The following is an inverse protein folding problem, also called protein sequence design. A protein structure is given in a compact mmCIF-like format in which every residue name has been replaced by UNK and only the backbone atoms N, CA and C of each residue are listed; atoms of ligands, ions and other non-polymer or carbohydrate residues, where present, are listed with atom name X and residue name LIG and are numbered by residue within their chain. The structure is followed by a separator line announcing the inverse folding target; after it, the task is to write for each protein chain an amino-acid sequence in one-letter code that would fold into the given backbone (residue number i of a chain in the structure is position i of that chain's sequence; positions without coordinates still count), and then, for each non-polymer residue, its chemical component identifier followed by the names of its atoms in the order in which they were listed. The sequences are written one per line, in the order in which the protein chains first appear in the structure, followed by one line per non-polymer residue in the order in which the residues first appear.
data_IF_599831029644
#
_entry.id   IF_599831029644
#
_cell.length_a   1.000
_cell.length_b   1.000
_cell.length_c   1.000
_cell.angle_alpha   90.00
_cell.angle_beta   90.00
_cell.angle_gamma   90.00
#
_symmetry.space_group_name_H-M   'P 1'
#
loop_
_entity.id
_entity.type
_entity.pdbx_description
1 polymer ?
#
# COMPACT_ATOMS: atom_id res chain seq x y z
N UNK A 1 -5.35 -6.11 10.38
CA UNK A 1 -4.37 -7.03 10.90
C UNK A 1 -3.09 -6.37 9.70
N UNK A 2 -3.35 -5.35 8.70
CA UNK A 2 -1.80 -4.85 8.32
C UNK A 2 -0.81 -4.17 9.05
N UNK A 3 -0.71 -3.58 10.07
CA UNK A 3 0.11 -2.93 10.91
C UNK A 3 0.91 -3.38 11.58
N UNK A 4 0.31 -4.83 12.45
CA UNK A 4 1.52 -5.59 13.02
C UNK A 4 2.45 -6.42 11.47
N UNK A 5 2.56 -6.61 10.65
CA UNK A 5 3.10 -6.96 9.22
C UNK A 5 3.94 -5.97 8.90
N UNK A 6 3.71 -4.47 8.44
CA UNK A 6 4.39 -3.33 8.79
C UNK A 6 4.69 -2.75 9.18
N UNK A 7 4.86 -3.32 10.89
CA UNK A 7 5.94 -2.97 11.62
C UNK A 7 7.15 -3.76 11.63
N UNK A 8 6.47 -5.29 11.05
CA UNK A 8 7.71 -6.03 11.32
C UNK A 8 8.52 -5.80 9.61
N UNK A 9 7.88 -5.39 8.43
CA UNK A 9 8.29 -5.46 7.30
C UNK A 9 9.47 -3.81 7.63
N UNK A 10 8.76 -2.57 8.01
CA UNK A 10 9.24 -1.67 7.68
C UNK A 10 9.79 -1.20 8.79
N UNK A 11 10.11 -1.58 10.06
CA UNK A 11 10.52 -1.16 11.47
C UNK A 11 11.06 0.30 11.82
N UNK A 12 12.02 0.18 10.92
CA UNK A 12 13.24 1.45 10.90
C UNK A 12 12.46 2.50 9.93
N UNK A 13 11.63 2.67 8.80
CA UNK A 13 11.09 3.00 7.82
C UNK A 13 9.28 3.82 8.53
N UNK A 14 9.15 3.35 9.64
CA UNK A 14 8.05 3.78 10.15
C UNK A 14 8.14 5.03 11.06
N UNK A 15 7.98 5.90 10.83
CA UNK A 15 8.49 6.94 11.81
C UNK A 15 7.37 7.59 12.13
N UNK A 16 5.76 7.78 11.90
CA UNK A 16 4.85 8.39 12.69
C UNK A 16 4.06 7.01 12.61
N UNK A 17 3.44 6.61 13.58
CA UNK A 17 2.15 5.90 13.69
C UNK A 17 1.01 6.66 14.62
N UNK A 18 -0.21 7.39 13.86
CA UNK A 18 -0.80 7.70 14.95
C UNK A 18 -1.98 6.55 15.74
N UNK A 19 -2.68 7.33 16.55
CA UNK A 19 -4.27 6.99 17.13
C UNK A 19 -4.64 6.06 15.84
N UNK A 20 -6.02 4.75 15.90
CA UNK A 20 -6.47 4.04 15.58
C UNK A 20 -7.92 5.28 15.39
N UNK A 21 -8.16 5.66 14.16
CA UNK A 21 -10.09 6.22 13.62
C UNK A 21 -10.70 5.87 13.72
N UNK A 22 -11.77 6.34 14.02
CA UNK A 22 -13.02 5.61 14.25
C UNK A 22 -13.57 4.93 12.93
N UNK A 23 -12.61 4.69 12.04
CA UNK A 23 -13.07 3.49 10.97
C UNK A 23 -12.00 2.54 11.12
N UNK A 24 -11.19 2.38 12.19
CA UNK A 24 -10.02 1.58 13.10
C UNK A 24 -8.56 1.72 11.56
N UNK A 25 -8.66 2.87 11.05
CA UNK A 25 -7.52 2.78 10.34
C UNK A 25 -6.61 3.46 10.92
N UNK A 26 -5.61 3.06 10.92
CA UNK A 26 -4.04 3.92 12.09
C UNK A 26 -3.53 4.83 10.99
N UNK A 27 -3.40 6.05 10.75
CA UNK A 27 -2.51 6.96 9.95
C UNK A 27 -0.76 6.40 10.35
N UNK A 28 -0.33 6.50 8.86
CA UNK A 28 1.06 5.76 9.72
C UNK A 28 1.95 7.16 7.97
N UNK A 29 3.16 6.96 8.68
CA UNK A 29 4.39 7.79 7.62
C UNK A 29 5.03 6.86 7.52
N UNK A 30 5.34 5.76 6.01
CA UNK A 30 6.97 5.32 5.55
C UNK A 30 7.80 6.52 5.11
N UNK A 31 9.02 6.11 5.76
CA UNK A 31 10.21 7.16 4.52
C UNK A 31 10.23 5.70 3.52
N UNK A 32 11.27 6.32 2.82
CA UNK A 32 11.69 5.90 1.32
C UNK A 32 11.98 6.48 0.73
N UNK A 33 12.65 5.96 -0.46
CA UNK A 33 13.44 7.31 -1.32
C UNK A 33 12.82 7.78 -2.21
N UNK A 34 11.56 7.33 -2.67
CA UNK A 34 10.92 8.48 -3.30
C UNK A 34 9.40 7.35 -3.16
N UNK A 35 8.10 7.93 -3.33
CA UNK A 35 6.50 7.36 -3.11
C UNK A 35 6.51 6.65 -3.63
N UNK A 36 6.74 6.59 -4.76
CA UNK A 36 6.36 5.22 -5.93
C UNK A 36 6.94 4.08 -5.22
N UNK A 37 8.24 4.02 -5.13
CA UNK A 37 8.97 2.94 -4.76
C UNK A 37 8.24 2.21 -3.57
N UNK A 38 7.86 3.38 -2.30
CA UNK A 38 6.79 2.34 -1.36
C UNK A 38 5.72 2.00 -1.61
N UNK A 39 4.67 2.88 -2.78
CA UNK A 39 3.90 2.16 -3.27
C UNK A 39 3.62 1.25 -3.75
N UNK A 40 5.14 0.25 -4.70
CA UNK A 40 5.63 -1.18 -5.21
C UNK A 40 5.68 -1.96 -4.29
N UNK A 41 6.61 -1.55 -2.74
CA UNK A 41 6.87 -2.22 -1.75
C UNK A 41 5.92 -3.09 -1.02
N UNK A 42 4.73 -2.14 -0.97
CA UNK A 42 3.68 -2.00 -0.41
C UNK A 42 2.22 -2.87 -0.91
N UNK A 43 2.31 -2.83 -1.86
CA UNK A 43 1.42 -3.03 -3.28
C UNK A 43 0.37 -4.38 -3.00
N UNK A 44 1.17 -5.44 -2.56
CA UNK A 44 0.35 -6.56 -1.87
C UNK A 44 -0.18 -6.35 -0.96
N UNK A 45 -0.44 -5.87 -0.21
CA UNK A 45 -1.65 -5.40 0.59
C UNK A 45 -2.37 -5.56 0.26
N UNK A 46 -2.88 -4.45 -0.80
CA UNK A 46 -3.93 -4.38 -1.27
C UNK A 46 -5.05 -3.84 -0.47
N UNK A 47 -6.32 -3.56 -0.36
CA UNK A 47 -6.95 -2.88 0.21
C UNK A 47 -7.05 -2.86 2.00
N UNK A 48 -6.03 -3.50 2.33
CA UNK A 48 -5.61 -3.09 3.56
C UNK A 48 -4.83 -2.18 4.16
N UNK A 49 -4.42 -1.15 2.62
CA UNK A 49 -3.61 0.50 3.32
C UNK A 49 -4.28 0.88 1.80
N UNK A 50 -4.22 2.12 2.57
CA UNK A 50 -4.73 3.23 2.02
C UNK A 50 -3.15 4.31 2.13
N UNK A 51 -3.34 4.69 0.25
CA UNK A 51 -2.01 5.62 0.08
C UNK A 51 -2.73 7.37 0.00
N UNK A 52 -1.93 8.07 0.95
CA UNK A 52 -2.49 9.59 0.85
C UNK A 52 -1.42 10.58 -0.13
N UNK A 53 -0.47 9.63 -0.54
CA UNK A 53 0.56 10.69 -1.26
C UNK A 53 0.14 10.37 -3.11
N UNK A 54 0.12 11.60 -3.46
CA UNK A 54 -0.39 11.68 -4.92
C UNK A 54 0.45 10.79 -5.43
N UNK A 55 1.49 10.38 -5.76
CA UNK A 55 2.73 10.25 -6.45
C UNK A 55 2.57 8.58 -6.13
N UNK A 56 2.63 8.08 -4.79
CA UNK A 56 2.17 6.73 -4.66
C UNK A 56 0.88 6.22 -5.70
N UNK A 57 0.10 6.81 -5.16
CA UNK A 57 -1.45 6.85 -5.77
C UNK A 57 -1.70 6.57 -7.22
N UNK A 58 -0.89 7.50 -7.83
CA UNK A 58 -0.57 7.02 -9.12
C UNK A 58 0.11 5.73 -9.89
N UNK A 59 1.08 5.94 -8.72
CA UNK A 59 2.32 4.07 -9.50
C UNK A 59 0.94 3.16 -9.22
N UNK A 60 0.33 2.92 -8.17
CA UNK A 60 -0.31 1.86 -7.94
C UNK A 60 -1.30 1.81 -8.97
N UNK A 61 -2.03 2.75 -9.20
CA UNK A 61 -3.34 2.92 -10.67
C UNK A 61 -2.21 2.28 -11.64
N UNK A 62 -1.44 2.66 -12.17
CA UNK A 62 -0.76 2.45 -13.30
C UNK A 62 -0.08 0.72 -13.18
N UNK A 63 0.24 0.45 -11.80
CA UNK A 63 0.50 -1.40 -11.81
C UNK A 63 -0.87 -2.23 -11.77
N UNK A 64 -1.79 -1.29 -11.10
CA UNK A 64 -2.90 -1.87 -11.42
C UNK A 64 -4.07 -2.05 -13.21
N UNK A 65 -3.38 -0.97 -13.49
CA UNK A 65 -3.66 -0.77 -15.25
C UNK A 65 -2.94 -2.57 -16.26
N UNK A 66 -1.89 -2.30 -15.81
CA UNK A 66 -0.93 -3.31 -16.26
C UNK A 66 -0.86 -4.54 -15.81
N UNK A 67 -1.55 -4.85 -14.44
CA UNK A 67 -1.93 -6.14 -13.55
C UNK A 67 -2.89 -6.36 -14.43
N UNK A 68 -4.20 -5.64 -14.75
CA UNK A 68 -5.29 -5.94 -15.25
C UNK A 68 -5.23 -6.22 -16.89
N UNK A 69 -4.25 -5.45 -17.32
CA UNK A 69 -3.94 -5.57 -18.68
C UNK A 69 -3.65 -6.94 -19.05
N UNK A 70 -2.60 -7.61 -18.44
CA UNK A 70 -1.80 -8.90 -18.63
C UNK A 70 -2.26 -10.09 -18.16
N UNK A 71 -3.62 -10.16 -17.04
CA UNK A 71 -3.90 -11.04 -16.35
C UNK A 71 -5.12 -10.94 -16.26
N UNK A 72 -6.15 -10.22 -16.40
CA UNK A 72 -7.64 -9.63 -15.92
C UNK A 72 -8.11 -10.16 -17.42
N UNK A 73 -7.81 -10.81 -17.98
CA UNK A 73 -8.81 -11.67 -19.23
C UNK A 73 -9.00 -12.97 -18.97
N UNK A 74 -8.24 -13.86 -17.51
CA UNK A 74 -8.42 -14.85 -16.85
C UNK A 74 -9.84 -15.01 -16.30
N UNK A 75 -10.42 -16.19 -17.29
CA UNK A 75 -12.28 -16.16 -17.01
C UNK A 75 -11.57 -16.97 -14.70
N UNK A 76 -11.48 -16.31 -13.80
CA UNK A 76 -11.13 -17.16 -12.71
C UNK A 76 -12.83 -17.01 -11.70
N UNK A 77 -13.57 -17.95 -11.91
CA UNK A 77 -13.60 -18.99 -10.56
C UNK A 77 -13.39 -18.53 -9.57
N UNK A 78 -13.22 -18.21 -8.57
CA UNK A 78 -12.79 -17.81 -7.59
C UNK A 78 -13.74 -17.28 -6.26
#
# INVERSE_FOLDING_TARGET
MALPRLRRLLAHRLVDVGEPGDDGRVPAVVLGPVAEVVALELAGFGSAVEFTDPAARAQLARLAADLRSRYGQGTGAG
#
